data_IF_945373875871
#
_entry.id   IF_945373875871
#
_cell.length_a   1.000
_cell.length_b   1.000
_cell.length_c   1.000
_cell.angle_alpha   90.00
_cell.angle_beta   90.00
_cell.angle_gamma   90.00
#
_symmetry.space_group_name_H-M   'P 1'
#
loop_
_entity.id
_entity.type
_entity.pdbx_description
1 polymer ?
#
# COMPACT_ATOMS: atom_id res chain seq x y z
N UNK A 1 13.70 -17.84 9.10
CA UNK A 1 13.84 -16.92 8.13
C UNK A 1 14.66 -16.21 8.30
N UNK A 2 15.62 -16.33 7.11
CA UNK A 2 16.96 -15.82 7.49
C UNK A 2 16.59 -14.38 7.57
N UNK A 3 17.75 -13.46 8.18
CA UNK A 3 17.88 -11.93 8.53
C UNK A 3 17.87 -11.22 7.25
N UNK A 4 18.38 -11.91 6.08
CA UNK A 4 18.39 -10.24 4.96
C UNK A 4 16.70 -10.69 4.22
N UNK A 5 16.23 -11.66 4.66
CA UNK A 5 15.30 -11.95 4.13
C UNK A 5 14.07 -11.22 5.09
N UNK A 6 14.22 -11.05 6.63
CA UNK A 6 13.64 -10.19 7.70
C UNK A 6 13.93 -8.52 6.59
N UNK A 7 15.55 -8.26 6.73
CA UNK A 7 15.39 -6.74 6.65
C UNK A 7 14.78 -6.17 5.01
N UNK A 8 14.95 -7.28 3.87
CA UNK A 8 14.18 -7.04 2.80
C UNK A 8 12.88 -6.70 2.78
N UNK A 9 12.17 -7.64 3.50
CA UNK A 9 10.60 -7.81 4.17
C UNK A 9 10.02 -5.79 4.90
N UNK A 10 10.97 -5.68 5.63
CA UNK A 10 11.24 -4.53 6.51
C UNK A 10 11.22 -3.37 5.29
N UNK A 11 12.56 -3.29 4.52
CA UNK A 11 12.54 -2.57 3.77
C UNK A 11 11.18 -2.37 3.17
N UNK A 12 10.31 -3.51 2.11
CA UNK A 12 9.48 -3.24 1.55
C UNK A 12 8.38 -2.51 2.26
N UNK A 13 8.12 -3.32 3.26
CA UNK A 13 7.00 -2.70 4.16
C UNK A 13 7.03 -0.78 4.29
N UNK A 14 8.35 -0.50 4.84
CA UNK A 14 8.66 1.10 4.96
C UNK A 14 8.52 1.60 3.49
N UNK A 15 9.08 1.12 2.44
CA UNK A 15 9.20 1.95 1.22
C UNK A 15 7.30 2.09 0.75
N UNK A 16 6.57 1.18 1.10
CA UNK A 16 5.26 0.54 0.32
C UNK A 16 4.45 1.61 1.10
N UNK A 17 5.06 1.95 2.63
CA UNK A 17 4.51 2.46 3.85
C UNK A 17 4.46 4.25 3.12
N UNK A 18 5.86 4.65 3.24
CA UNK A 18 5.95 6.09 2.40
C UNK A 18 5.32 6.61 0.80
N UNK A 19 4.83 5.14 -0.04
CA UNK A 19 4.11 5.83 -0.85
C UNK A 19 3.38 5.49 -0.56
N UNK A 20 2.32 5.16 0.21
CA UNK A 20 0.60 5.07 0.63
C UNK A 20 0.72 6.65 1.06
N UNK A 21 1.27 7.48 1.83
CA UNK A 21 1.57 8.37 2.28
C UNK A 21 1.61 9.54 1.01
N UNK A 22 2.69 9.20 -0.17
CA UNK A 22 2.98 10.22 -1.29
C UNK A 22 1.47 10.04 -1.89
N UNK A 23 0.88 8.97 -2.16
CA UNK A 23 -0.94 8.63 -3.31
C UNK A 23 -1.71 9.69 -2.49
N UNK A 24 -1.52 9.36 -1.11
CA UNK A 24 -2.62 9.92 -0.55
C UNK A 24 -2.74 11.52 -0.60
N UNK A 25 -0.96 12.05 0.03
CA UNK A 25 -1.11 13.71 -0.40
C UNK A 25 -1.44 13.96 -1.95
N UNK A 26 -1.22 13.14 -2.93
CA UNK A 26 -1.46 13.64 -4.44
C UNK A 26 -2.57 13.66 -4.17
N UNK A 27 -3.43 12.84 -4.08
CA UNK A 27 -5.07 12.39 -4.39
C UNK A 27 -5.51 13.97 -3.36
N UNK A 28 -4.84 13.97 -1.98
CA UNK A 28 -5.63 15.29 -1.80
C UNK A 28 -5.78 16.59 -2.61
N UNK A 29 -4.31 17.08 -2.72
CA UNK A 29 -3.90 17.96 -3.32
C UNK A 29 -4.69 17.94 -4.71
N UNK A 30 -4.81 17.21 -5.66
CA UNK A 30 -5.93 17.34 -6.83
C UNK A 30 -7.46 17.19 -6.45
N UNK A 31 -7.96 16.85 -5.68
CA UNK A 31 -9.36 16.62 -4.67
C UNK A 31 -9.50 18.65 -4.43
N UNK A 32 -8.41 19.19 -3.69
CA UNK A 32 -8.44 20.46 -3.56
C UNK A 32 -8.09 21.41 -4.90
N UNK A 33 -7.54 21.11 -5.63
CA UNK A 33 -7.47 21.54 -6.66
C UNK A 33 -8.54 21.82 -7.93
N UNK A 34 -9.50 20.98 -7.49
CA UNK A 34 -10.73 20.98 -8.53
C UNK A 34 -12.01 21.49 -8.31
N UNK A 35 -12.51 22.16 -9.52
CA UNK A 35 -13.64 22.16 -8.50
C UNK A 35 -14.93 21.46 -8.86
N UNK A 36 -14.62 20.38 -9.80
CA UNK A 36 -15.26 19.57 -10.14
C UNK A 36 -15.71 18.35 -8.89
N UNK A 37 -16.49 18.59 -8.18
CA UNK A 37 -17.15 17.20 -7.34
C UNK A 37 -17.16 15.46 -7.53
N UNK A 38 -17.52 15.18 -8.85
CA UNK A 38 -17.63 14.12 -9.46
C UNK A 38 -16.24 13.51 -9.62
N UNK A 39 -15.52 14.16 -9.89
CA UNK A 39 -13.85 14.18 -9.88
C UNK A 39 -12.97 13.77 -8.84
N UNK A 40 -13.64 14.68 -7.62
CA UNK A 40 -12.76 14.80 -6.89
C UNK A 40 -13.55 13.58 -6.20
N UNK A 41 -14.40 13.09 -6.19
CA UNK A 41 -15.21 11.70 -5.70
C UNK A 41 -14.57 10.46 -5.91
N UNK A 42 -14.28 10.57 -7.63
CA UNK A 42 -13.45 9.31 -7.93
C UNK A 42 -12.22 8.82 -7.87
N UNK A 43 -11.47 10.19 -7.29
CA UNK A 43 -9.82 10.17 -6.75
C UNK A 43 -9.95 9.50 -5.50
N UNK A 44 -10.54 10.05 -4.55
CA UNK A 44 -10.70 9.38 -3.11
C UNK A 44 -11.21 7.93 -3.10
N UNK A 45 -12.16 7.77 -3.90
CA UNK A 45 -12.69 6.26 -3.94
C UNK A 45 -11.37 5.37 -4.59
N UNK A 46 -10.58 5.82 -5.82
CA UNK A 46 -9.65 5.04 -6.19
C UNK A 46 -8.52 4.92 -5.32
N UNK A 47 -8.16 6.02 -4.63
CA UNK A 47 -7.33 5.96 -3.83
C UNK A 47 -7.32 5.39 -2.59
N UNK A 48 -8.76 5.34 -2.21
CA UNK A 48 -8.79 4.47 -0.92
C UNK A 48 -9.00 2.76 -1.26
N UNK A 49 -9.43 2.37 -2.39
CA UNK A 49 -9.25 1.13 -3.16
C UNK A 49 -7.97 0.76 -3.19
N UNK A 50 -7.02 1.54 -3.84
CA UNK A 50 -5.40 1.00 -3.81
C UNK A 50 -4.71 1.07 -2.72
N UNK A 51 -4.65 1.52 -1.35
CA UNK A 51 -4.65 1.75 0.19
C UNK A 51 -5.28 0.12 0.49
N UNK A 52 -6.22 -0.11 0.51
CA UNK A 52 -6.79 -1.15 0.86
C UNK A 52 -6.20 -2.78 0.19
N UNK A 53 -5.81 -2.38 -1.17
CA UNK A 53 -5.42 -3.56 -2.11
C UNK A 53 -3.52 -3.23 -1.45
N UNK A 54 -3.24 -2.24 -1.22
CA UNK A 54 -1.52 -2.68 -0.86
C UNK A 54 -1.48 -2.82 0.65
N UNK A 55 -2.32 -2.76 1.37
CA UNK A 55 -2.06 -3.14 3.24
C UNK A 55 -3.01 -4.53 2.63
N UNK A 56 -3.69 -5.04 2.15
CA UNK A 56 -4.20 -6.50 2.13
C UNK A 56 -2.83 -7.72 1.59
N UNK A 57 -2.04 -6.98 0.70
CA UNK A 57 -1.09 -7.38 -0.11
C UNK A 57 0.24 -7.39 0.60
N UNK A 58 0.51 -6.42 1.53
CA UNK A 58 1.58 -6.40 2.48
C UNK A 58 1.41 -7.62 3.64
N UNK A 59 0.23 -7.67 3.79
CA UNK A 59 -0.57 -8.47 4.87
C UNK A 59 -0.34 -9.99 3.89
N UNK A 60 -0.70 -10.41 3.17
CA UNK A 60 -0.52 -11.63 2.29
C UNK A 60 0.83 -11.56 2.32
N UNK A 61 1.78 -11.01 2.03
CA UNK A 61 3.27 -11.00 1.70
C UNK A 61 4.05 -11.77 3.05
N UNK A 62 3.34 -11.06 4.28
CA UNK A 62 3.92 -10.95 5.60
C UNK A 62 3.75 -12.28 6.01
N UNK A 63 1.93 -12.72 5.99
CA UNK A 63 1.88 -14.49 6.05
C UNK A 63 2.23 -15.33 5.36
N UNK A 64 2.93 -15.15 4.03
CA UNK A 64 3.36 -16.57 3.21
C UNK A 64 5.00 -16.15 3.75
N UNK A 65 5.32 -15.61 4.00
CA UNK A 65 6.64 -15.60 4.47
C UNK A 65 7.00 -15.96 6.29
N UNK A 66 5.88 -15.54 6.82
CA UNK A 66 6.02 -16.54 8.50
C UNK A 66 5.94 -17.74 8.37
N UNK A 67 4.42 -18.12 7.38
CA UNK A 67 4.18 -19.71 7.00
C UNK A 67 5.59 -20.39 6.38
N UNK A 68 6.20 -21.25 6.70
CA UNK A 68 7.46 -21.89 6.19
C UNK A 68 6.31 -22.84 5.35
N UNK A 69 6.28 -22.20 3.97
CA UNK A 69 5.62 -23.72 2.60
C UNK A 69 6.91 -24.76 3.06
N UNK A 70 6.11 -25.88 3.68
CA UNK A 70 6.38 -26.73 3.86
C UNK A 70 6.04 -27.44 2.37
N UNK A 71 6.54 -26.99 1.21
CA UNK A 71 6.43 -28.25 -0.12
C UNK A 71 6.89 -29.36 0.19
N UNK A 72 6.00 -30.12 0.76
CA UNK A 72 6.31 -32.02 0.31
C UNK A 72 6.51 -31.74 -1.29
#
# INVERSE_FOLDING_TARGET
>A
MTIFKKILLFTALCLLYIFMIYLTFHAVAKVHGTNDPIFAKKIVILTFFLDVFLFAGSGYLVYKLKFPMNEK
#
